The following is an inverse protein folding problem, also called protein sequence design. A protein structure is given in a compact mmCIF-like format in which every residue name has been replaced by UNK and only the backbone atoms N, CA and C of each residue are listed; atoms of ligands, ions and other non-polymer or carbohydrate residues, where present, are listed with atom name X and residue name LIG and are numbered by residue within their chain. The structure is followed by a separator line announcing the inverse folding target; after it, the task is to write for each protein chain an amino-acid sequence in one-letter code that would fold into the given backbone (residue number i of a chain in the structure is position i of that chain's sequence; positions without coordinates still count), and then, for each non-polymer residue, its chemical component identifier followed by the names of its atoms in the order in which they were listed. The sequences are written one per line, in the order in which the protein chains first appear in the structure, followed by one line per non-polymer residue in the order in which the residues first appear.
data_IF_869351444672
#
_entry.id   IF_869351444672
#
_cell.length_a   1.000
_cell.length_b   1.000
_cell.length_c   1.000
_cell.angle_alpha   90.00
_cell.angle_beta   90.00
_cell.angle_gamma   90.00
#
_symmetry.space_group_name_H-M   'P 1'
#
loop_
_entity.id
_entity.type
_entity.pdbx_description
1 polymer ?
#
# COMPACT_ATOMS: atom_id res chain seq x y z
N UNK A 1 31.30 -49.87 -34.21
CA UNK A 1 31.40 -48.06 -34.28
C UNK A 1 30.05 -47.69 -33.79
N UNK A 2 29.94 -47.67 -32.25
CA UNK A 2 28.61 -46.97 -31.78
C UNK A 2 29.39 -45.64 -30.92
N UNK A 3 29.42 -44.72 -31.08
CA UNK A 3 29.88 -43.52 -30.47
C UNK A 3 28.60 -43.36 -28.99
N UNK A 4 28.88 -43.63 -27.54
CA UNK A 4 27.71 -43.37 -26.80
C UNK A 4 28.51 -41.85 -26.29
N UNK A 5 27.94 -40.82 -26.72
CA UNK A 5 28.15 -39.43 -25.99
C UNK A 5 27.30 -39.22 -24.73
N UNK A 6 28.26 -39.17 -24.00
CA UNK A 6 28.05 -38.57 -22.26
C UNK A 6 28.01 -37.21 -22.67
N UNK A 7 26.83 -36.27 -22.35
CA UNK A 7 26.79 -35.00 -22.27
C UNK A 7 26.66 -34.61 -20.70
N UNK A 8 27.93 -34.95 -19.90
CA UNK A 8 28.26 -34.52 -18.51
C UNK A 8 28.23 -32.57 -18.78
N UNK A 9 26.75 -32.65 -18.30
CA UNK A 9 26.74 -31.11 -17.99
C UNK A 9 27.69 -30.86 -16.73
N UNK A 10 28.49 -30.59 -16.03
CA UNK A 10 29.34 -29.92 -15.27
C UNK A 10 28.02 -28.45 -15.19
N UNK A 11 27.26 -28.70 -14.26
CA UNK A 11 26.80 -26.98 -13.54
C UNK A 11 27.65 -26.77 -12.66
N UNK A 12 27.94 -25.92 -13.23
CA UNK A 12 28.72 -24.68 -12.44
C UNK A 12 27.83 -24.14 -11.53
N UNK A 13 27.80 -24.86 -10.12
CA UNK A 13 27.32 -24.12 -9.20
C UNK A 13 27.71 -22.34 -8.85
N UNK A 14 28.15 -21.75 -9.68
CA UNK A 14 27.92 -20.07 -9.69
C UNK A 14 27.11 -19.47 -9.15
N UNK A 15 27.76 -19.13 -7.85
CA UNK A 15 26.98 -18.59 -6.52
C UNK A 15 26.12 -17.38 -7.59
N UNK A 16 24.32 -17.57 -7.66
CA UNK A 16 23.60 -16.78 -7.98
C UNK A 16 23.75 -15.23 -7.68
N UNK A 17 24.67 -14.54 -7.40
CA UNK A 17 24.74 -13.21 -7.31
C UNK A 17 24.07 -12.02 -8.19
N UNK A 18 23.30 -11.74 -8.07
CA UNK A 18 22.69 -10.92 -8.89
C UNK A 18 23.97 -9.42 -8.45
N UNK A 19 24.27 -8.18 -9.33
CA UNK A 19 25.03 -7.15 -9.10
C UNK A 19 24.43 -6.53 -8.19
N UNK A 20 24.65 -6.97 -6.58
CA UNK A 20 24.25 -6.82 -5.29
C UNK A 20 24.71 -5.41 -4.99
N UNK A 21 25.73 -4.64 -5.55
CA UNK A 21 26.01 -3.22 -5.28
C UNK A 21 24.98 -1.94 -5.76
N UNK A 22 24.63 -2.17 -6.72
CA UNK A 22 23.20 -1.24 -7.93
C UNK A 22 22.75 -1.32 -6.60
N UNK A 23 21.99 -2.63 -6.63
CA UNK A 23 20.28 -2.89 -5.87
C UNK A 23 20.85 -2.41 -4.65
N UNK A 24 21.39 -2.44 -3.68
CA UNK A 24 22.33 -2.30 -2.45
C UNK A 24 21.55 -0.55 -2.33
N UNK A 25 21.98 0.44 -3.22
CA UNK A 25 22.06 1.26 -2.89
C UNK A 25 20.83 2.30 -3.63
N UNK A 26 20.54 1.73 -5.15
CA UNK A 26 19.03 2.43 -5.38
C UNK A 26 17.99 2.25 -4.68
N UNK A 27 17.17 0.97 -4.39
CA UNK A 27 16.10 0.51 -3.54
C UNK A 27 15.95 1.13 -2.48
N UNK A 28 17.19 1.33 -1.44
CA UNK A 28 17.45 1.78 -0.32
C UNK A 28 17.10 3.49 -0.31
N UNK A 29 17.86 3.84 -0.91
CA UNK A 29 17.54 5.45 -2.23
C UNK A 29 15.46 5.71 -2.27
N UNK A 30 15.57 5.02 -2.86
CA UNK A 30 13.92 4.94 -3.57
C UNK A 30 13.08 5.29 -2.08
N UNK A 31 13.43 4.14 -0.98
CA UNK A 31 12.52 3.96 -0.06
C UNK A 31 12.49 4.85 1.24
N UNK A 32 13.77 5.10 0.98
CA UNK A 32 14.14 6.88 1.85
C UNK A 32 13.49 7.89 1.48
N UNK A 33 12.97 8.18 0.19
CA UNK A 33 12.44 9.32 -0.57
C UNK A 33 10.82 8.91 0.29
N UNK A 34 10.12 7.62 -0.03
CA UNK A 34 9.36 7.09 0.08
C UNK A 34 8.60 7.56 1.82
N UNK A 35 9.63 6.93 2.75
CA UNK A 35 9.64 7.24 3.64
C UNK A 35 9.24 9.02 4.79
N UNK A 36 10.46 9.17 3.69
CA UNK A 36 10.77 11.40 4.20
C UNK A 36 9.47 11.49 3.82
N UNK A 37 8.91 11.40 2.44
CA UNK A 37 7.64 12.30 2.32
C UNK A 37 5.99 11.21 2.52
N UNK A 38 6.43 10.00 2.69
CA UNK A 38 5.22 8.78 3.56
C UNK A 38 4.68 9.46 5.01
N UNK A 39 5.74 9.63 5.92
CA UNK A 39 5.70 9.80 7.47
C UNK A 39 5.08 10.69 7.16
N UNK A 40 5.04 11.99 7.04
CA UNK A 40 4.67 13.37 7.39
C UNK A 40 3.12 14.03 6.72
N UNK A 41 3.09 13.42 5.63
CA UNK A 41 2.10 12.78 5.07
C UNK A 41 1.08 12.39 5.98
N UNK A 42 0.85 11.07 5.75
CA UNK A 42 0.10 10.10 6.83
C UNK A 42 -0.10 10.22 7.85
N UNK A 43 0.96 10.79 8.47
CA UNK A 43 1.50 11.25 10.13
C UNK A 43 0.30 12.76 10.28
N UNK A 44 0.23 13.63 9.23
CA UNK A 44 -0.59 14.58 9.29
C UNK A 44 -2.30 14.16 9.14
N UNK A 45 -2.50 13.05 7.82
CA UNK A 45 -3.82 12.34 7.55
C UNK A 45 -4.58 12.17 8.45
N UNK A 46 -3.32 11.04 9.66
CA UNK A 46 -4.36 10.27 10.50
C UNK A 46 -4.41 11.25 11.58
N UNK A 47 -3.67 12.18 12.33
CA UNK A 47 -4.32 13.31 13.00
C UNK A 47 -5.32 14.03 12.32
N UNK A 48 -5.87 14.63 11.26
CA UNK A 48 -6.80 14.78 10.78
C UNK A 48 -7.89 14.54 11.11
N UNK A 49 -8.00 13.14 10.63
CA UNK A 49 -9.09 12.03 10.46
C UNK A 49 -9.30 11.81 11.87
N UNK A 50 -8.69 11.63 12.79
CA UNK A 50 -8.78 11.05 14.19
C UNK A 50 -9.90 11.70 14.74
N UNK A 51 -9.44 13.80 14.40
CA UNK A 51 -10.21 14.19 15.09
C UNK A 51 -11.73 14.64 14.03
N UNK A 52 -11.99 13.69 13.25
CA UNK A 52 -13.41 13.58 12.27
C UNK A 52 -13.74 12.30 12.83
N UNK A 53 -15.28 12.80 13.04
CA UNK A 53 -15.88 11.51 14.02
C UNK A 53 -16.43 10.98 12.65
N UNK A 54 -16.54 9.33 13.17
CA UNK A 54 -17.25 8.63 11.79
C UNK A 54 -18.46 8.33 11.52
N UNK A 55 -19.11 9.78 10.72
CA UNK A 55 -20.06 10.18 10.63
C UNK A 55 -21.14 8.96 9.09
N UNK A 56 -19.95 8.83 8.23
CA UNK A 56 -20.44 7.85 7.03
C UNK A 56 -19.17 6.72 6.89
N UNK A 57 -19.55 5.52 6.00
CA UNK A 57 -18.94 4.18 5.75
C UNK A 57 -17.36 4.56 5.40
N UNK A 58 -17.56 5.42 4.43
CA UNK A 58 -16.55 6.38 3.70
C UNK A 58 -14.97 6.59 4.57
N UNK A 59 -16.15 7.48 5.93
CA UNK A 59 -14.70 8.06 6.36
C UNK A 59 -13.89 6.61 7.45
N UNK A 60 -14.64 6.05 7.93
CA UNK A 60 -14.48 4.48 8.71
C UNK A 60 -13.35 3.66 8.07
N UNK A 61 -13.28 3.91 6.35
CA UNK A 61 -12.65 2.93 4.92
C UNK A 61 -11.39 3.58 5.26
N UNK A 62 -11.48 4.95 4.99
CA UNK A 62 -10.61 6.22 5.28
C UNK A 62 -9.39 5.93 6.66
N UNK A 63 -10.25 6.17 7.03
CA UNK A 63 -9.00 5.65 8.44
C UNK A 63 -8.84 4.45 8.66
N UNK A 64 -9.18 3.36 7.93
CA UNK A 64 -8.31 2.33 8.19
C UNK A 64 -7.18 1.85 7.10
N UNK A 65 -7.40 2.78 6.08
CA UNK A 65 -6.33 2.80 4.62
C UNK A 65 -5.20 3.51 5.22
N UNK A 66 -5.57 4.89 5.92
CA UNK A 66 -4.68 5.83 6.43
C UNK A 66 -4.18 5.14 7.47
N UNK A 67 -4.32 4.29 8.87
CA UNK A 67 -3.49 3.61 9.66
C UNK A 67 -2.46 2.20 8.77
N UNK A 68 -3.14 1.44 7.76
CA UNK A 68 -2.63 0.49 6.69
C UNK A 68 -1.50 1.65 5.95
N UNK A 69 -1.40 2.36 5.66
CA UNK A 69 -0.64 3.40 4.86
C UNK A 69 0.63 3.23 5.91
N UNK A 70 -0.16 3.66 7.15
CA UNK A 70 1.01 4.45 8.00
C UNK A 70 1.83 3.52 8.68
N UNK A 71 1.34 1.89 9.02
CA UNK A 71 2.19 1.05 9.33
C UNK A 71 2.69 0.76 8.52
N UNK A 72 2.63 0.37 6.88
CA UNK A 72 3.49 0.26 5.72
C UNK A 72 4.97 0.90 5.84
N UNK A 73 4.17 2.64 6.20
CA UNK A 73 5.43 3.12 5.89
C UNK A 73 6.56 3.38 7.14
N UNK A 74 6.36 2.91 8.39
CA UNK A 74 7.15 2.70 9.58
C UNK A 74 7.86 1.49 9.13
N UNK A 75 7.47 0.91 8.42
CA UNK A 75 8.65 -0.58 7.81
C UNK A 75 9.70 -0.07 7.06
N UNK A 76 9.33 1.00 6.41
CA UNK A 76 10.66 1.00 5.21
C UNK A 76 12.12 1.32 5.73
N UNK A 77 12.05 1.99 7.16
CA UNK A 77 13.69 2.13 7.84
C UNK A 77 14.24 0.83 7.64
N UNK A 78 13.41 -0.26 8.02
CA UNK A 78 13.80 -1.63 8.72
C UNK A 78 14.55 -2.11 7.18
N UNK A 79 13.60 -2.00 6.24
CA UNK A 79 14.25 -2.49 4.86
C UNK A 79 14.89 -1.78 4.22
N UNK A 80 14.84 -0.34 4.25
CA UNK A 80 15.87 0.54 4.01
C UNK A 80 17.67 -0.09 4.38
N UNK A 81 17.63 -0.11 5.98
CA UNK A 81 18.69 -0.77 6.48
C UNK A 81 19.07 -2.54 5.84
N UNK A 82 18.34 -2.83 5.92
CA UNK A 82 18.38 -5.00 5.76
C UNK A 82 19.03 -4.37 3.85
N UNK A 83 18.09 -3.68 3.04
CA UNK A 83 18.52 -3.77 1.62
C UNK A 83 20.05 -3.28 1.52
N UNK A 84 20.20 -1.85 2.19
CA UNK A 84 21.38 -1.82 2.29
C UNK A 84 22.23 -2.07 3.27
N UNK A 85 22.53 -3.31 3.70
CA UNK A 85 23.47 -3.97 4.60
C UNK A 85 23.95 -3.42 5.54
N UNK A 86 23.53 -2.17 5.71
CA UNK A 86 23.95 -1.47 6.93
C UNK A 86 23.74 -2.06 8.54
N UNK A 87 23.22 -3.05 8.47
CA UNK A 87 22.63 -3.57 10.10
C UNK A 87 22.91 -5.32 10.00
N UNK A 88 22.74 -5.85 11.19
CA UNK A 88 23.29 -6.88 11.51
C UNK A 88 22.71 -8.33 10.50
N UNK A 89 23.17 -9.05 10.37
CA UNK A 89 22.31 -10.38 9.99
C UNK A 89 21.47 -10.91 10.84
N UNK A 90 21.37 -10.68 11.96
CA UNK A 90 20.07 -11.26 13.09
C UNK A 90 19.29 -9.82 12.67
N UNK A 91 19.30 -8.65 12.89
CA UNK A 91 18.68 -7.64 12.68
C UNK A 91 17.98 -8.32 10.62
N UNK A 92 18.61 -8.39 9.59
CA UNK A 92 18.08 -9.05 8.79
C UNK A 92 17.17 -9.70 8.68
N UNK A 93 17.31 -10.66 9.40
CA UNK A 93 16.67 -12.12 9.92
C UNK A 93 15.24 -11.60 10.37
N UNK A 94 15.26 -10.37 11.76
CA UNK A 94 14.23 -9.90 12.02
C UNK A 94 13.31 -9.27 10.90
N UNK A 95 13.91 -8.38 10.03
CA UNK A 95 13.10 -7.93 8.79
C UNK A 95 12.30 -8.89 7.63
N UNK A 96 13.01 -10.19 7.44
CA UNK A 96 12.27 -11.03 7.02
C UNK A 96 11.34 -11.81 7.61
N UNK A 97 11.34 -12.05 9.03
CA UNK A 97 10.28 -12.51 9.92
C UNK A 97 9.08 -11.78 10.37
N UNK A 98 9.45 -10.56 10.54
CA UNK A 98 8.31 -9.54 10.86
C UNK A 98 7.46 -8.50 10.42
N UNK A 99 9.22 -7.25 9.77
CA UNK A 99 8.88 -5.90 9.00
C UNK A 99 8.31 -6.29 7.56
N UNK A 100 8.95 -7.05 6.87
CA UNK A 100 8.54 -7.78 5.64
C UNK A 100 7.04 -8.45 5.31
N UNK A 101 6.87 -9.33 6.56
CA UNK A 101 5.18 -9.75 6.51
C UNK A 101 4.22 -8.38 7.14
N UNK A 102 4.45 -7.34 8.19
CA UNK A 102 3.77 -6.28 8.26
C UNK A 102 3.21 -5.61 6.78
N UNK A 103 4.40 -5.32 6.12
CA UNK A 103 4.73 -4.77 5.11
C UNK A 103 3.34 -5.71 3.84
N UNK A 104 3.50 -6.07 3.66
CA UNK A 104 2.69 -6.70 2.84
C UNK A 104 1.30 -7.07 2.92
N UNK A 105 1.30 -7.58 4.64
CA UNK A 105 -0.04 -7.66 5.28
C UNK A 105 -0.64 -6.02 5.07
N UNK A 106 0.02 -4.98 5.37
CA UNK A 106 -0.87 -3.60 5.94
C UNK A 106 -1.24 -3.12 4.18
N UNK A 107 -0.31 -3.36 2.92
CA UNK A 107 -0.53 -3.30 1.27
C UNK A 107 -1.86 -3.93 1.24
N UNK A 108 -2.02 -4.90 1.57
CA UNK A 108 -3.12 -5.72 0.74
C UNK A 108 -4.78 -5.27 2.06
N UNK A 109 -4.36 -4.82 3.03
CA UNK A 109 -5.20 -4.45 3.88
C UNK A 109 -5.37 -2.82 3.41
N UNK A 110 -4.58 -1.94 3.08
CA UNK A 110 -5.19 -0.67 2.14
C UNK A 110 -5.29 -0.98 0.63
N UNK A 111 -5.28 -2.19 -0.02
CA UNK A 111 -6.00 -2.13 -1.13
C UNK A 111 -7.40 -2.63 -0.73
N UNK A 112 -7.79 -3.59 -0.39
CA UNK A 112 -9.24 -4.25 0.16
C UNK A 112 -10.08 -2.62 0.76
N UNK A 113 -9.51 -1.82 1.69
CA UNK A 113 -9.92 -1.01 1.53
C UNK A 113 -10.52 0.59 0.71
N UNK A 114 -9.20 0.44 -0.22
CA UNK A 114 -9.41 0.93 -1.61
C UNK A 114 -10.34 0.74 -2.69
N UNK A 115 -10.79 -0.58 -2.33
CA UNK A 115 -11.86 -1.08 -3.41
C UNK A 115 -13.64 -0.78 -2.14
N UNK A 116 -13.23 -1.17 -1.11
CA UNK A 116 -14.78 -0.80 -0.48
C UNK A 116 -15.12 0.57 -0.48
N UNK A 117 -13.66 1.78 -0.40
CA UNK A 117 -14.09 2.88 -0.93
C UNK A 117 -15.01 3.37 -1.91
N UNK A 118 -14.50 2.64 -2.99
CA UNK A 118 -14.84 2.62 -4.70
C UNK A 118 -15.96 2.29 -4.44
N UNK A 119 -16.55 1.08 -3.95
CA UNK A 119 -17.96 0.49 -3.58
C UNK A 119 -19.03 1.65 -3.15
N UNK A 120 -18.48 2.24 -1.77
CA UNK A 120 -19.10 3.06 -1.45
C UNK A 120 -19.59 4.69 -1.92
N UNK A 121 -18.48 5.13 -3.06
CA UNK A 121 -18.60 6.04 -3.70
C UNK A 121 -19.71 5.77 -5.04
N UNK A 122 -19.59 3.94 -5.61
CA UNK A 122 -20.56 4.18 -6.30
C UNK A 122 -21.82 3.91 -5.83
N UNK A 123 -22.18 3.38 -4.73
CA UNK A 123 -23.30 3.58 -3.90
C UNK A 123 -23.75 4.63 -3.80
N UNK A 124 -22.90 5.70 -3.86
CA UNK A 124 -23.85 7.58 -3.87
C UNK A 124 -23.59 7.85 -5.06
N UNK A 125 -22.90 7.89 -6.04
CA UNK A 125 -23.25 8.36 -7.27
C UNK A 125 -24.72 7.43 -7.97
N UNK A 126 -24.86 6.66 -7.70
CA UNK A 126 -26.08 5.79 -8.57
C UNK A 126 -27.51 6.37 -7.27
N UNK A 127 -27.55 6.43 -5.55
CA UNK A 127 -28.04 6.66 -4.96
C UNK A 127 -27.75 7.84 -4.22
N UNK A 128 -28.02 9.03 -4.56
CA UNK A 128 -27.83 10.61 -3.62
C UNK A 128 -28.15 10.33 -2.67
N UNK A 129 -29.69 10.35 -3.00
CA UNK A 129 -30.28 10.41 -1.85
C UNK A 129 -30.24 9.40 -0.30
N UNK A 130 -29.53 8.08 -0.42
CA UNK A 130 -29.01 6.70 -0.07
C UNK A 130 -28.43 7.39 1.48
N UNK A 131 -28.93 7.81 3.07
CA UNK A 131 -28.58 8.14 3.91
C UNK A 131 -27.86 7.08 4.56
N UNK A 132 -26.78 7.73 5.24
CA UNK A 132 -26.01 6.11 6.13
C UNK A 132 -26.28 6.16 7.39
N UNK A 133 -26.79 5.04 7.86
CA UNK A 133 -27.75 4.42 8.91
C UNK A 133 -27.07 3.90 9.84
N UNK A 134 -27.29 3.49 11.08
CA UNK A 134 -26.66 3.22 12.10
C UNK A 134 -25.87 1.71 12.32
N UNK A 135 -27.03 0.90 11.32
CA UNK A 135 -27.01 -0.34 10.96
C UNK A 135 -25.86 -0.48 9.73
N UNK A 136 -25.65 0.31 8.98
CA UNK A 136 -24.55 0.23 8.25
C UNK A 136 -23.61 0.88 8.78
N UNK A 137 -23.44 1.63 9.49
CA UNK A 137 -21.87 2.22 10.15
C UNK A 137 -21.43 1.03 10.65
N UNK A 138 -22.28 0.29 11.93
CA UNK A 138 -22.15 -0.87 12.13
C UNK A 138 -21.43 -2.10 11.49
N UNK A 139 -22.02 -1.69 10.60
CA UNK A 139 -21.86 -3.52 9.43
C UNK A 139 -20.12 -3.03 8.45
N UNK A 140 -19.91 -1.20 8.50
CA UNK A 140 -18.65 -1.10 7.98
C UNK A 140 -17.82 -1.21 8.93
N UNK A 141 -17.98 -1.31 10.31
CA UNK A 141 -16.56 -1.08 11.41
C UNK A 141 -16.50 -3.05 11.51
N UNK A 142 -17.69 -3.56 11.64
CA UNK A 142 -17.66 -5.02 11.72
C UNK A 142 -16.54 -5.54 10.48
N UNK A 143 -17.15 -5.06 8.86
CA UNK A 143 -16.16 -5.43 8.21
C UNK A 143 -14.80 -5.13 8.12
N UNK A 144 -14.49 -3.92 8.64
CA UNK A 144 -13.25 -3.48 8.96
C UNK A 144 -12.52 -4.19 9.90
N UNK A 145 -13.06 -4.69 11.08
CA UNK A 145 -12.34 -5.43 12.32
C UNK A 145 -12.45 -7.06 11.44
N UNK A 146 -13.25 -7.30 10.78
CA UNK A 146 -12.83 -8.48 9.71
C UNK A 146 -11.89 -8.59 9.06
N UNK A 147 -11.27 -7.49 7.89
CA UNK A 147 -10.66 -7.50 7.23
C UNK A 147 -8.63 -7.78 7.96
N UNK A 148 -9.24 -6.95 8.86
CA UNK A 148 -7.90 -6.75 9.95
C UNK A 148 -7.54 -8.05 10.58
N UNK A 149 -8.60 -8.56 11.14
CA UNK A 149 -8.15 -10.07 11.77
C UNK A 149 -8.09 -11.18 10.75
N UNK A 150 -8.72 -11.36 9.45
CA UNK A 150 -8.30 -12.31 8.40
C UNK A 150 -6.87 -11.63 8.04
N UNK A 151 -6.32 -10.98 7.24
CA UNK A 151 -5.24 -10.51 6.91
C UNK A 151 -4.15 -11.03 8.12
N UNK A 152 -4.91 -10.41 9.30
CA UNK A 152 -3.52 -11.14 10.13
C UNK A 152 -3.31 -12.79 10.36
N UNK A 153 -4.38 -13.55 10.60
CA UNK A 153 -4.55 -14.76 10.87
C UNK A 153 -3.67 -15.37 9.11
N UNK A 154 -3.95 -14.98 8.23
CA UNK A 154 -3.45 -15.83 7.04
C UNK A 154 -1.59 -15.30 7.45
N UNK A 155 -1.31 -13.82 7.51
CA UNK A 155 -0.01 -13.93 7.80
C UNK A 155 1.11 -14.07 9.05
N UNK A 156 -0.06 -14.53 9.89
CA UNK A 156 1.09 -15.11 11.35
C UNK A 156 1.89 -16.15 11.39
N UNK A 157 1.64 -17.13 10.82
CA UNK A 157 2.05 -17.99 10.09
C UNK A 157 3.14 -18.48 9.09
N UNK A 158 3.56 -17.03 8.43
CA UNK A 158 4.13 -16.69 7.31
C UNK A 158 5.21 -16.09 8.61
N UNK A 159 4.99 -15.61 9.72
CA UNK A 159 5.98 -15.17 10.61
C UNK A 159 6.49 -15.88 11.74
N UNK A 160 5.54 -16.53 12.01
CA UNK A 160 6.16 -17.80 13.06
C UNK A 160 6.61 -18.82 12.74
N UNK A 161 6.29 -19.42 11.34
CA UNK A 161 7.47 -20.45 10.98
C UNK A 161 8.49 -20.21 9.75
N UNK A 162 9.44 -19.65 10.50
CA UNK A 162 10.72 -19.46 10.36
C UNK A 162 11.78 -19.87 11.29
N UNK A 163 11.93 -21.63 11.12
CA UNK A 163 12.77 -22.21 12.48
C UNK A 163 13.96 -23.11 11.92
N UNK A 164 14.34 -21.96 10.85
CA UNK A 164 15.56 -22.33 10.34
C UNK A 164 17.24 -21.80 10.93
N UNK A 165 17.88 -21.76 11.23
CA UNK A 165 18.54 -21.28 11.85
C UNK A 165 19.53 -19.85 11.22
N UNK A 166 19.82 -18.92 11.82
CA UNK A 166 20.17 -17.33 10.61
C UNK A 166 20.94 -17.65 10.70
N UNK A 167 21.50 -17.73 9.25
CA UNK A 167 23.24 -17.51 9.39
C UNK A 167 23.24 -16.25 8.51
N UNK A 168 24.45 -16.33 8.05
CA UNK A 168 25.04 -15.60 7.00
C UNK A 168 24.60 -15.31 5.88
N UNK A 169 24.71 -16.48 5.62
CA UNK A 169 24.05 -17.26 3.82
C UNK A 169 22.88 -17.48 3.99
N UNK A 170 21.79 -17.90 4.72
CA UNK A 170 20.57 -17.61 4.80
C UNK A 170 19.64 -16.51 5.04
N UNK A 171 20.38 -15.80 5.82
CA UNK A 171 19.44 -14.26 5.92
C UNK A 171 19.56 -13.89 4.45
N UNK A 172 20.19 -14.33 3.62
CA UNK A 172 20.24 -13.22 2.31
C UNK A 172 19.05 -13.46 1.74
N UNK A 173 18.10 -14.44 1.81
CA UNK A 173 16.80 -14.76 1.09
C UNK A 173 15.84 -15.13 2.31
N UNK A 174 14.85 -14.53 2.54
CA UNK A 174 14.42 -14.65 3.21
C UNK A 174 13.50 -15.81 3.49
N UNK A 175 13.11 -16.83 2.31
CA UNK A 175 12.92 -18.14 2.18
C UNK A 175 13.54 -19.03 2.24
N UNK A 176 15.00 -19.11 2.84
CA UNK A 176 15.87 -19.44 3.07
C UNK A 176 15.99 -19.75 5.00
N UNK A 177 14.73 -18.65 5.54
CA UNK A 177 14.66 -19.29 6.80
C UNK A 177 13.47 -19.60 7.11
N UNK A 178 12.57 -20.07 6.06
CA UNK A 178 11.22 -20.74 6.12
C UNK A 178 11.49 -22.13 6.73
N UNK A 179 10.56 -22.83 7.06
CA UNK A 179 10.42 -24.25 6.97
C UNK A 179 9.81 -24.79 5.88
N UNK A 180 9.74 -26.14 5.40
CA UNK A 180 9.31 -26.67 3.99
C UNK A 180 7.81 -26.35 4.34
N UNK A 181 7.11 -26.65 5.60
CA UNK A 181 5.46 -26.32 5.77
C UNK A 181 5.62 -24.83 5.56
N UNK A 182 6.36 -24.09 5.75
CA UNK A 182 6.36 -22.31 6.06
C UNK A 182 6.26 -22.18 4.73
N UNK A 183 7.09 -22.58 4.17
CA UNK A 183 7.43 -22.25 2.12
C UNK A 183 5.82 -22.29 1.48
N UNK A 184 5.54 -23.86 1.64
CA UNK A 184 4.17 -24.22 1.17
C UNK A 184 3.19 -22.93 1.36
N UNK A 185 2.95 -22.61 2.93
CA UNK A 185 2.09 -21.59 3.44
C UNK A 185 2.36 -20.19 2.74
N UNK A 186 3.78 -19.89 2.76
CA UNK A 186 3.91 -18.94 1.90
C UNK A 186 3.43 -18.90 0.72
N UNK A 187 3.93 -19.39 -0.32
CA UNK A 187 3.15 -20.10 -1.59
C UNK A 187 1.22 -20.04 -1.38
N UNK A 188 1.20 -20.64 -0.97
CA UNK A 188 -0.63 -20.39 -0.38
C UNK A 188 -0.98 -18.98 -0.24
N UNK A 189 -0.37 -18.31 0.72
CA UNK A 189 -1.09 -16.86 0.98
C UNK A 189 -0.65 -15.89 -0.29
N UNK A 190 0.31 -16.29 -0.78
CA UNK A 190 0.60 -15.22 -2.13
C UNK A 190 -0.12 -15.42 -3.12
N UNK A 191 -0.59 -16.54 -3.57
CA UNK A 191 -1.95 -17.13 -4.34
C UNK A 191 -3.01 -17.09 -3.82
N UNK A 192 -3.75 -16.05 -2.47
CA UNK A 192 -4.47 -16.04 -1.86
C UNK A 192 -4.63 -14.48 -1.60
N UNK A 193 -3.38 -13.88 -1.75
CA UNK A 193 -3.60 -12.65 -1.72
C UNK A 193 -3.54 -11.60 -3.44
N UNK A 194 -3.30 -12.25 -4.33
CA UNK A 194 -3.17 -12.58 -5.71
C UNK A 194 -4.64 -12.03 -6.40
N UNK A 195 -5.35 -13.29 -6.01
CA UNK A 195 -6.63 -14.09 -5.72
C UNK A 195 -7.62 -12.65 -5.45
N UNK A 196 -7.17 -11.90 -3.84
CA UNK A 196 -8.00 -10.66 -3.41
C UNK A 196 -7.57 -9.78 -4.10
N UNK A 197 -6.27 -9.62 -5.08
CA UNK A 197 -6.10 -8.32 -5.77
C UNK A 197 -6.82 -8.39 -6.53
N UNK A 198 -6.90 -9.63 -7.97
CA UNK A 198 -7.39 -9.12 -9.24
C UNK A 198 -8.67 -9.20 -9.03
N UNK A 199 -9.46 -9.72 -7.46
CA UNK A 199 -11.39 -9.03 -7.63
C UNK A 199 -11.49 -7.90 -7.09
N UNK A 200 -10.06 -7.45 -6.48
CA UNK A 200 -10.70 -5.89 -5.81
C UNK A 200 -10.50 -4.78 -7.27
N UNK A 201 -9.30 -5.00 -7.53
CA UNK A 201 -9.36 -4.53 -9.38
C UNK A 201 -10.53 -5.05 -9.97
N UNK A 202 -10.64 -5.93 -10.20
CA UNK A 202 -12.33 -6.13 -10.92
C UNK A 202 -13.52 -5.38 -10.55
N UNK A 203 -13.27 -5.18 -9.33
CA UNK A 203 -14.50 -4.30 -8.67
C UNK A 203 -14.06 -2.73 -8.96
N UNK A 204 -12.57 -3.02 -8.92
CA UNK A 204 -12.33 -1.11 -9.26
C UNK A 204 -12.89 -0.44 -10.32
N UNK A 205 -12.76 -1.62 -11.32
CA UNK A 205 -12.79 -1.12 -12.78
C UNK A 205 -14.15 -1.04 -13.19
N UNK A 206 -15.47 -2.18 -12.28
CA UNK A 206 -16.76 -2.16 -12.85
C UNK A 206 -17.16 -0.80 -12.38
N UNK A 207 -16.72 -0.62 -11.06
CA UNK A 207 -17.94 0.69 -10.31
C UNK A 207 -17.47 2.04 -11.04
N UNK A 208 -15.93 2.01 -11.42
CA UNK A 208 -15.58 2.92 -11.95
C UNK A 208 -16.00 3.11 -13.43
N UNK A 209 -16.67 2.26 -14.02
CA UNK A 209 -17.20 2.35 -15.04
C UNK A 209 -18.54 2.39 -15.31
N UNK A 210 -19.04 2.14 -13.69
CA UNK A 210 -20.86 2.34 -13.81
C UNK A 210 -20.85 4.07 -13.18
N UNK A 211 -20.01 4.14 -12.16
CA UNK A 211 -19.95 5.77 -12.14
C UNK A 211 -19.87 6.38 -13.32
N UNK A 212 -18.67 6.49 -14.40
CA UNK A 212 -18.86 7.02 -15.30
C UNK A 212 -20.07 7.34 -16.32
N UNK A 213 -20.48 5.92 -16.20
CA UNK A 213 -21.84 5.94 -17.35
C UNK A 213 -22.98 6.46 -16.67
N UNK A 214 -23.29 6.75 -15.08
CA UNK A 214 -23.92 7.78 -14.37
C UNK A 214 -23.53 8.88 -14.34
N UNK A 215 -22.26 9.23 -14.20
CA UNK A 215 -21.79 10.47 -14.68
C UNK A 215 -22.68 11.28 -15.96
N UNK A 216 -22.43 10.78 -17.10
CA UNK A 216 -22.67 10.77 -18.65
C UNK A 216 -24.27 11.18 -18.99
N UNK A 217 -24.46 9.60 -18.35
CA UNK A 217 -26.39 10.29 -18.39
C UNK A 217 -26.62 11.44 -17.95
N UNK A 218 -26.22 11.68 -15.99
CA UNK A 218 -26.53 12.96 -15.12
C UNK A 218 -25.95 14.53 -16.57
N UNK A 219 -25.29 14.00 -16.85
CA UNK A 219 -24.78 15.36 -18.02
C UNK A 219 -25.34 15.75 -18.95
N UNK A 220 -25.67 14.50 -19.67
CA UNK A 220 -26.86 14.31 -21.29
C UNK A 220 -28.46 14.91 -20.32
N UNK A 221 -28.91 14.59 -19.17
CA UNK A 221 -30.05 15.24 -19.03
C UNK A 221 -29.84 16.98 -18.77
N UNK A 222 -28.79 16.97 -17.96
CA UNK A 222 -28.19 18.62 -17.40
C UNK A 222 -28.18 19.39 -18.72
N UNK A 223 -27.72 18.99 -20.05
CA UNK A 223 -27.40 19.57 -21.20
C UNK A 223 -28.84 19.66 -21.84
N UNK A 224 -29.36 18.68 -21.52
CA UNK A 224 -31.03 19.08 -22.59
C UNK A 224 -31.61 19.92 -21.29
N UNK A 225 -31.23 20.48 -20.20
CA UNK A 225 -32.11 21.64 -19.63
C UNK A 225 -32.02 22.69 -19.78
N UNK A 226 -30.45 22.99 -20.55
CA UNK A 226 -30.12 24.39 -21.45
C UNK A 226 -29.40 24.93 -19.78
N UNK A 227 -29.07 24.62 -19.14
CA UNK A 227 -28.53 24.92 -17.46
C UNK A 227 -26.51 24.08 -18.06
N UNK A 228 -25.87 24.81 -18.99
CA UNK A 228 -25.04 25.11 -19.44
C UNK A 228 -24.01 24.93 -18.23
N UNK A 229 -23.54 24.09 -17.23
CA UNK A 229 -22.32 23.95 -16.66
C UNK A 229 -21.18 23.54 -17.33
N UNK A 230 -20.53 24.41 -18.60
CA UNK A 230 -18.83 23.41 -18.85
C UNK A 230 -18.20 23.37 -17.44
N UNK A 231 -17.86 22.43 -17.68
CA UNK A 231 -17.24 21.23 -16.19
C UNK A 231 -16.95 19.83 -16.28
N UNK A 232 -15.75 19.46 -16.75
CA UNK A 232 -14.87 18.68 -16.43
C UNK A 232 -15.40 17.06 -16.56
N UNK A 233 -15.78 16.35 -17.04
CA UNK A 233 -16.10 14.63 -16.96
C UNK A 233 -14.65 14.33 -16.06
N UNK A 234 -14.82 14.15 -14.77
CA UNK A 234 -14.27 14.11 -13.75
C UNK A 234 -12.56 13.63 -14.45
N UNK A 235 -11.77 14.45 -14.96
CA UNK A 235 -10.41 14.17 -14.99
C UNK A 235 -9.68 13.15 -13.51
N UNK A 236 -10.18 14.27 -11.77
CA UNK A 236 -10.26 13.14 -11.47
C UNK A 236 -10.11 11.60 -11.11
N UNK A 237 -11.32 11.38 -11.54
CA UNK A 237 -11.54 9.96 -11.49
C UNK A 237 -10.62 8.70 -12.75
N UNK A 238 -10.52 9.50 -13.56
CA UNK A 238 -9.34 8.91 -14.49
C UNK A 238 -7.96 8.94 -14.12
N UNK A 239 -7.64 9.79 -13.24
CA UNK A 239 -6.23 9.91 -12.37
C UNK A 239 -6.25 9.33 -11.65
N UNK A 240 -7.27 9.23 -10.88
CA UNK A 240 -7.19 8.10 -9.72
C UNK A 240 -7.19 6.03 -10.30
N UNK A 241 -7.94 5.69 -11.23
CA UNK A 241 -7.85 4.51 -11.80
C UNK A 241 -7.10 4.43 -12.54
N UNK A 242 -5.90 5.40 -13.27
CA UNK A 242 -4.83 5.61 -13.83
C UNK A 242 -3.41 5.19 -12.62
N UNK A 243 -3.65 6.01 -11.64
CA UNK A 243 -2.22 5.56 -10.73
C UNK A 243 -3.27 4.24 -9.99
N UNK A 244 -4.02 3.63 -9.97
CA UNK A 244 -4.48 2.31 -9.03
C UNK A 244 -3.64 1.24 -10.21
N UNK A 245 -3.81 1.68 -11.54
CA UNK A 245 -3.73 0.93 -12.69
C UNK A 245 -2.04 0.51 -12.43
N UNK A 246 -1.11 1.88 -12.65
CA UNK A 246 0.49 1.50 -12.50
C UNK A 246 0.79 1.23 -11.35
N UNK A 247 0.17 1.36 -10.16
CA UNK A 247 1.00 1.32 -9.03
C UNK A 247 0.99 -0.48 -8.64
N UNK A 248 -0.27 -0.77 -8.62
CA UNK A 248 -0.51 -1.63 -8.22
C UNK A 248 -0.54 -3.22 -9.33
N UNK A 249 -0.86 -2.66 -10.80
CA UNK A 249 -0.64 -3.91 -11.71
C UNK A 249 0.48 -4.40 -11.76
N UNK A 250 1.64 -3.49 -11.88
CA UNK A 250 2.70 -4.54 -12.04
C UNK A 250 3.42 -5.36 -11.20
N UNK A 251 3.07 -4.72 -10.26
CA UNK A 251 3.62 -5.94 -8.93
C UNK A 251 2.95 -7.03 -9.02
N UNK A 252 1.75 -7.17 -9.24
CA UNK A 252 0.77 -8.47 -9.42
C UNK A 252 1.32 -9.32 -10.39
N UNK A 253 1.55 -8.64 -11.19
CA UNK A 253 1.99 -9.83 -12.31
C UNK A 253 3.20 -10.16 -12.30
N UNK A 254 4.39 -9.59 -11.55
CA UNK A 254 5.37 -9.92 -11.43
C UNK A 254 6.11 -11.15 -10.36
N UNK A 255 4.57 -10.46 -9.75
CA UNK A 255 4.87 -11.38 -7.95
C UNK A 255 4.80 -13.11 -8.34
N UNK A 256 4.21 -13.66 -9.14
CA UNK A 256 3.92 -14.92 -9.00
C UNK A 256 4.92 -16.26 -9.54
N UNK A 257 5.72 -15.04 -10.70
CA UNK A 257 7.22 -15.60 -11.41
C UNK A 257 8.03 -15.82 -10.70
N UNK A 258 8.07 -14.23 -9.82
CA UNK A 258 9.26 -14.41 -8.60
C UNK A 258 8.90 -15.29 -7.56
N UNK A 259 8.30 -15.60 -6.91
CA UNK A 259 7.63 -16.38 -6.09
C UNK A 259 8.42 -17.55 -6.43
N UNK A 260 7.77 -18.58 -7.91
CA UNK A 260 7.95 -19.56 -8.18
C UNK A 260 10.01 -19.78 -8.61
N UNK A 261 10.33 -18.80 -8.48
CA UNK A 261 11.41 -18.51 -9.06
C UNK A 261 12.25 -18.93 -7.77
N UNK A 262 11.97 -18.42 -6.46
CA UNK A 262 12.40 -18.16 -4.75
C UNK A 262 11.99 -19.78 -4.54
N UNK A 263 10.80 -21.08 -4.46
CA UNK A 263 10.61 -21.80 -4.40
C UNK A 263 10.99 -23.16 -4.68
N UNK A 264 11.44 -22.75 -6.14
CA UNK A 264 11.49 -23.71 -7.35
C UNK A 264 13.04 -23.90 -8.19
N UNK A 265 13.38 -25.12 -8.21
CA UNK A 265 14.87 -25.24 -8.60
C UNK A 265 15.08 -24.96 -10.56
N UNK A 266 14.13 -24.35 -10.75
CA UNK A 266 13.39 -24.70 -12.50
C UNK A 266 13.94 -23.13 -13.41
N UNK A 267 14.42 -22.41 -12.21
CA UNK A 267 14.88 -20.85 -12.82
C UNK A 267 16.23 -20.58 -13.03
N UNK A 268 17.01 -20.70 -14.14
CA UNK A 268 18.48 -20.13 -14.56
C UNK A 268 18.56 -18.79 -13.67
N UNK A 269 19.69 -18.38 -13.67
CA UNK A 269 20.75 -17.55 -12.53
C UNK A 269 19.65 -15.75 -13.32
N UNK A 270 19.64 -15.80 -15.09
CA UNK A 270 19.36 -14.79 -15.29
C UNK A 270 17.97 -14.14 -15.33
N UNK A 271 17.16 -15.28 -15.55
CA UNK A 271 15.92 -15.36 -15.14
C UNK A 271 15.55 -14.90 -13.32
N UNK A 272 16.11 -14.92 -13.11
CA UNK A 272 15.82 -15.34 -11.24
C UNK A 272 16.64 -13.87 -11.09
N UNK A 273 17.68 -13.18 -11.25
CA UNK A 273 18.07 -11.78 -11.09
C UNK A 273 17.07 -10.62 -12.11
N UNK A 274 16.15 -11.14 -13.35
CA UNK A 274 15.18 -10.41 -13.81
C UNK A 274 14.64 -9.97 -13.08
N UNK A 275 13.48 -11.41 -12.57
CA UNK A 275 12.69 -11.46 -11.70
C UNK A 275 13.00 -10.98 -10.14
N UNK A 276 13.81 -10.49 -9.97
CA UNK A 276 14.10 -9.66 -8.46
C UNK A 276 14.38 -8.46 -9.03
N UNK A 277 14.56 -7.73 -9.76
CA UNK A 277 15.15 -6.45 -10.38
C UNK A 277 13.21 -5.89 -10.78
N UNK A 278 12.52 -6.54 -11.45
CA UNK A 278 11.43 -6.80 -11.37
C UNK A 278 10.35 -6.37 -10.32
N UNK A 279 10.84 -7.46 -9.69
CA UNK A 279 9.50 -7.46 -8.41
C UNK A 279 10.19 -6.27 -7.41
N UNK A 280 11.21 -5.84 -7.15
CA UNK A 280 11.86 -4.89 -6.29
C UNK A 280 10.88 -3.53 -7.04
N UNK A 281 11.45 -2.94 -8.51
CA UNK A 281 11.14 -1.59 -9.06
C UNK A 281 9.48 -1.61 -8.56
N UNK A 282 8.85 -2.93 -9.58
CA UNK A 282 7.16 -3.08 -9.38
C UNK A 282 6.56 -2.91 -7.61
N UNK A 283 7.36 -3.42 -6.79
CA UNK A 283 7.12 -3.34 -5.23
C UNK A 283 7.10 -1.57 -4.70
N UNK A 284 8.45 -1.24 -5.52
CA UNK A 284 8.52 0.10 -5.23
C UNK A 284 7.73 1.08 -5.77
N UNK A 285 6.80 0.99 -6.84
CA UNK A 285 5.79 1.42 -7.40
C UNK A 285 4.83 1.27 -6.85
N UNK A 286 4.08 -0.22 -6.20
CA UNK A 286 2.85 -0.22 -5.15
C UNK A 286 3.35 0.56 -3.60
N UNK A 287 4.47 0.23 -3.55
CA UNK A 287 4.98 1.43 -2.12
C UNK A 287 4.27 2.85 -2.26
N UNK A 288 4.58 3.26 -3.64
CA UNK A 288 4.35 5.05 -3.90
C UNK A 288 3.18 5.14 -3.62
N UNK A 289 1.99 4.28 -3.68
CA UNK A 289 0.42 4.22 -3.16
C UNK A 289 0.30 4.62 -2.07
N UNK A 290 0.81 4.41 -1.13
CA UNK A 290 0.60 4.59 0.50
C UNK A 290 1.24 6.56 0.20
N UNK A 291 1.66 7.18 -0.61
CA UNK A 291 1.90 8.56 -0.43
C UNK A 291 1.03 9.21 -1.26
N UNK A 292 0.48 8.27 -2.36
CA UNK A 292 -0.42 8.92 -3.26
C UNK A 292 -1.83 9.04 -2.83
N UNK A 293 -2.39 8.19 -1.83
CA UNK A 293 -3.78 8.17 -0.64
C UNK A 293 -3.64 9.38 -0.07
N UNK A 294 -3.02 9.85 0.52
CA UNK A 294 -2.83 11.71 1.24
C UNK A 294 -3.55 12.71 -0.07
N UNK A 295 -2.85 12.88 -1.18
CA UNK A 295 -3.17 13.54 -1.60
C UNK A 295 -4.14 13.33 -2.84
N UNK A 296 -4.70 11.61 -3.03
CA UNK A 296 -5.88 11.64 -3.74
C UNK A 296 -7.33 12.08 -3.00
N UNK A 297 -6.86 11.94 -1.62
CA UNK A 297 -7.79 12.42 -0.41
C UNK A 297 -8.05 13.77 -0.40
N UNK A 298 -6.99 14.55 -0.59
CA UNK A 298 -7.02 16.27 -0.35
C UNK A 298 -7.98 16.56 -1.61
N UNK A 299 -8.01 15.86 -2.80
CA UNK A 299 -8.50 16.04 -3.97
C UNK A 299 -10.14 15.73 -3.97
N UNK A 300 -10.23 14.33 -3.13
CA UNK A 300 -11.80 13.71 -3.03
C UNK A 300 -12.55 14.14 -1.87
N UNK A 301 -11.94 14.53 -0.94
CA UNK A 301 -12.67 14.87 0.63
C UNK A 301 -13.11 16.12 0.88
N UNK A 302 -14.07 16.39 0.75
CA UNK A 302 -14.59 17.78 1.01
C UNK A 302 -14.43 17.83 2.52
N UNK A 303 -15.10 16.71 3.28
CA UNK A 303 -14.69 16.43 4.74
C UNK A 303 -13.17 16.86 5.36
N UNK A 304 -12.23 16.04 4.68
CA UNK A 304 -10.56 16.59 5.07
C UNK A 304 -10.42 17.87 4.56
N UNK A 305 -11.17 18.28 3.49
CA UNK A 305 -10.31 19.72 3.44
C UNK A 305 -10.90 20.47 4.46
N UNK A 306 -12.28 20.93 4.67
CA UNK A 306 -12.75 21.29 5.76
C UNK A 306 -11.82 21.19 7.27
N UNK A 307 -11.81 20.40 7.82
CA UNK A 307 -11.13 20.34 8.98
C UNK A 307 -10.06 20.42 9.07
N UNK A 308 -9.15 20.40 7.89
CA UNK A 308 -7.67 20.70 7.74
C UNK A 308 -7.52 22.12 7.71
N UNK A 309 -8.42 22.84 6.84
CA UNK A 309 -8.74 24.42 6.94
C UNK A 309 -9.03 24.78 8.45
N UNK A 310 -9.75 24.25 8.93
CA UNK A 310 -10.62 24.96 10.16
C UNK A 310 -9.16 24.76 11.29
N UNK A 311 -8.66 23.75 10.83
CA UNK A 311 -6.85 23.28 12.10
C UNK A 311 -5.85 24.61 11.68
N UNK A 312 -5.85 25.14 10.51
CA UNK A 312 -4.83 25.73 10.19
C UNK A 312 -5.31 27.31 10.39
N UNK A 313 -6.82 27.84 10.19
CA UNK A 313 -6.91 28.64 10.21
C UNK A 313 -7.12 29.09 12.57
N UNK A 314 -7.44 27.98 13.11
CA UNK A 314 -7.00 27.86 14.64
C UNK A 314 -5.34 28.03 15.03
N UNK A 315 -4.73 27.53 14.59
CA UNK A 315 -3.37 27.29 14.55
C UNK A 315 -2.77 29.04 13.94
N UNK A 316 -3.62 29.38 13.03
CA UNK A 316 -3.25 31.08 12.69
C UNK A 316 -4.17 32.32 13.65
N UNK A 317 -5.05 32.07 14.06
CA UNK A 317 -5.64 33.02 15.18
C UNK A 317 -4.79 32.82 16.55
N UNK A 318 -4.45 31.15 16.89
CA UNK A 318 -3.17 31.19 17.91
C UNK A 318 -1.85 31.80 18.02
N UNK A 319 -1.36 31.52 17.03
CA UNK A 319 -0.35 32.03 16.93
C UNK A 319 -0.30 33.88 16.23
N UNK A 320 -0.93 34.40 16.19
CA UNK A 320 -1.55 35.81 16.72
C UNK A 320 -2.03 36.15 17.70
N UNK A 321 -2.05 35.96 18.14
CA UNK A 321 -2.54 36.54 20.12
C UNK A 321 -1.12 36.24 20.99
N UNK A 322 -0.25 35.78 20.27
CA UNK A 322 0.78 35.69 21.09
C UNK A 322 2.42 36.65 20.91
N UNK A 323 1.84 37.41 20.14
CA UNK A 323 3.13 38.37 19.59
C UNK A 323 1.84 39.94 19.78
N UNK A 324 1.26 40.05 20.74
CA UNK A 324 0.86 41.75 20.95
C UNK A 324 0.49 42.31 22.57
N UNK A 325 1.55 41.30 23.30
CA UNK A 325 1.46 41.57 24.72
C UNK A 325 2.97 41.67 25.21
N UNK A 326 3.80 42.09 24.63
CA UNK A 326 5.14 42.52 25.32
C UNK A 326 5.23 43.99 25.03
N UNK A 327 4.79 44.87 25.41
CA UNK A 327 5.42 46.05 25.43
C UNK A 327 4.74 46.94 26.79
N UNK A 328 5.47 48.11 27.12
CA UNK A 328 5.65 49.39 28.10
C UNK A 328 4.54 49.02 29.22
N UNK A 329 5.29 49.11 29.84
CA UNK A 329 6.01 50.02 31.53
C UNK A 329 4.48 50.42 32.81
N UNK A 330 4.63 50.12 33.77
CA UNK A 330 4.77 50.92 34.71
C UNK A 330 4.28 50.34 36.54
N UNK A 331 5.42 50.27 37.22
CA UNK A 331 5.22 50.65 38.66
C UNK A 331 4.89 51.70 39.15
N UNK A 332 3.82 51.89 40.24
CA UNK A 332 4.00 51.02 41.71
C UNK A 332 2.78 51.74 42.53
N UNK A 333 2.58 50.34 43.56
CA UNK A 333 2.54 50.30 45.22
C UNK A 333 2.40 49.24 45.62
#
# INVERSE_FOLDING_TARGET
MKATTQFSSSRNDSNCTSDSRISQVIFPLLYTFLFLVGIPMNGLAMWVFFKVPSKSNFIIFLKNTVISDFLMILTFPFKILSDAKLVSWVLRGFVCQVTQVVFYFTMYISILFLGLITIDRYQKATSPFRTTTPRSLLAAKVLSTAIWLSMFALSLPNMILNNKKKTPKNVRKCALLKSEFGLVWHEIVNYICQLIFWVNLAVIVVCYILISKELYKSYKRTRCTGKASKKTVNLKVFIIIAVFFICFVPFHFTRIPYTLSQTRDVFDCSARNALFYLKETTLWLTSLNACLDPFIYFFLCKSFRKSLLDMLCKHRAGSGAQTKGDDSDETPL
#
